data_IF_075981328214
#
_entry.id   IF_075981328214
#
_cell.length_a   1.000
_cell.length_b   1.000
_cell.length_c   1.000
_cell.angle_alpha   90.00
_cell.angle_beta   90.00
_cell.angle_gamma   90.00
#
_symmetry.space_group_name_H-M   'P 1'
#
loop_
_entity.id
_entity.type
_entity.pdbx_description
1 polymer ?
#
# COMPACT_ATOMS: atom_id res chain seq x y z
N UNK A 1 15.20 -13.58 -0.43
CA UNK A 1 14.67 -12.42 -1.07
C UNK A 1 13.36 -13.64 -1.80
N UNK A 2 12.21 -13.03 -1.08
CA UNK A 2 10.59 -13.49 -1.51
C UNK A 2 9.66 -12.32 -1.70
N UNK A 3 10.20 -11.65 -2.81
CA UNK A 3 9.12 -10.90 -3.72
C UNK A 3 8.68 -10.98 -4.92
N UNK A 4 7.39 -12.23 -4.75
CA UNK A 4 6.71 -12.75 -5.96
C UNK A 4 5.37 -12.55 -5.98
N UNK A 5 4.76 -11.58 -5.89
CA UNK A 5 3.71 -11.83 -6.92
C UNK A 5 2.93 -10.58 -7.58
N UNK A 6 3.22 -10.86 -9.02
CA UNK A 6 2.48 -9.83 -10.03
C UNK A 6 2.46 -11.10 -11.15
N UNK A 7 1.47 -11.51 -11.04
CA UNK A 7 1.70 -12.94 -11.71
C UNK A 7 1.01 -12.39 -13.20
N UNK A 8 -0.22 -11.41 -12.83
CA UNK A 8 -1.00 -11.04 -13.92
C UNK A 8 -1.32 -9.80 -13.90
N UNK A 9 -1.15 -8.98 -12.44
CA UNK A 9 -1.58 -7.38 -12.65
C UNK A 9 -1.27 -6.96 -13.49
N UNK A 10 -1.84 -5.71 -14.89
CA UNK A 10 -1.31 -5.52 -15.75
C UNK A 10 -1.19 -3.36 -15.31
N UNK A 11 -1.40 -3.23 -13.74
CA UNK A 11 -0.60 -1.99 -13.67
C UNK A 11 0.21 -1.76 -12.25
N UNK A 12 1.24 -1.37 -12.45
CA UNK A 12 2.12 -0.96 -11.17
C UNK A 12 2.24 0.56 -10.66
N UNK A 13 1.39 1.14 -9.86
CA UNK A 13 1.43 2.81 -9.78
C UNK A 13 2.29 3.06 -8.49
N UNK A 14 3.24 3.61 -8.85
CA UNK A 14 3.62 4.64 -7.90
C UNK A 14 3.36 5.47 -7.10
N UNK A 15 3.11 5.82 -5.89
CA UNK A 15 2.22 6.49 -5.01
C UNK A 15 3.63 6.58 -3.62
N UNK A 16 2.75 7.67 -3.08
CA UNK A 16 3.33 8.63 -1.77
C UNK A 16 2.50 8.17 -0.74
N UNK A 17 2.88 7.56 0.49
CA UNK A 17 2.19 6.90 1.66
C UNK A 17 2.03 8.70 2.47
N UNK A 18 0.36 8.99 2.66
CA UNK A 18 -0.28 9.66 3.11
C UNK A 18 -0.04 9.68 4.87
N UNK A 19 -1.33 8.14 4.77
CA UNK A 19 -1.57 7.72 6.14
C UNK A 19 -1.74 6.18 6.12
N UNK A 20 -1.47 5.40 7.43
CA UNK A 20 -1.66 4.53 7.75
C UNK A 20 -2.67 4.18 9.02
N UNK A 21 -3.90 3.21 8.70
CA UNK A 21 -4.65 3.96 9.85
C UNK A 21 -4.48 2.05 10.05
N UNK A 22 -3.69 1.42 11.31
CA UNK A 22 -3.83 -0.30 11.98
C UNK A 22 -5.32 -0.35 13.03
N UNK A 23 -5.74 -1.29 12.19
CA UNK A 23 -7.90 -1.62 13.05
C UNK A 23 -7.56 -3.06 13.19
N UNK A 24 -6.54 -3.60 14.18
CA UNK A 24 -6.83 -4.95 15.05
C UNK A 24 -5.95 -6.16 13.73
N UNK A 25 -6.46 -6.58 12.93
CA UNK A 25 -6.51 -7.63 12.10
C UNK A 25 -6.47 -7.13 10.59
N UNK A 26 -6.45 -5.81 10.63
CA UNK A 26 -6.38 -5.29 9.40
C UNK A 26 -5.42 -3.70 9.26
N UNK A 27 -5.08 -3.40 8.33
CA UNK A 27 -4.19 -1.95 7.78
C UNK A 27 -4.97 -1.46 6.68
N UNK A 28 -5.49 0.03 7.03
CA UNK A 28 -5.81 0.90 5.50
C UNK A 28 -4.47 1.38 5.78
N UNK A 29 -3.94 1.52 4.15
CA UNK A 29 -3.22 2.62 3.79
C UNK A 29 -4.32 3.80 2.67
N UNK A 30 -3.34 4.91 2.99
CA UNK A 30 -3.99 5.98 2.27
C UNK A 30 -2.52 6.47 1.15
N UNK A 31 -2.58 6.34 0.19
CA UNK A 31 -1.66 6.76 -0.62
C UNK A 31 -2.13 7.63 -1.94
N UNK A 32 -0.95 8.67 -1.73
CA UNK A 32 -1.49 9.87 -2.95
C UNK A 32 -0.49 9.62 -4.38
N UNK A 33 -1.64 9.94 -5.18
CA UNK A 33 -0.69 9.49 -6.89
C UNK A 33 -0.01 10.85 -7.76
N UNK A 34 -1.57 11.75 -7.38
CA UNK A 34 -1.46 13.11 -8.00
C UNK A 34 -1.80 14.14 -6.90
N UNK A 35 -1.89 14.86 -6.73
CA UNK A 35 -2.61 16.43 -6.58
C UNK A 35 -4.37 15.92 -6.38
N UNK A 36 -4.61 15.90 -5.30
CA UNK A 36 -6.07 15.59 -4.80
C UNK A 36 -6.73 14.34 -5.51
N UNK A 37 -6.00 13.47 -5.93
CA UNK A 37 -5.90 12.02 -6.19
C UNK A 37 -5.38 10.66 -4.95
N UNK A 38 -6.32 10.35 -4.11
CA UNK A 38 -5.79 8.90 -3.36
C UNK A 38 -6.44 7.91 -3.71
N UNK A 39 -5.60 7.41 -3.62
CA UNK A 39 -5.71 5.30 -3.46
C UNK A 39 -5.80 5.22 -1.95
N UNK A 40 -7.27 4.58 -1.70
CA UNK A 40 -7.25 3.95 -0.36
C UNK A 40 -6.98 2.07 -0.53
N UNK A 41 -5.96 1.45 0.25
CA UNK A 41 -5.96 0.36 -0.04
C UNK A 41 -5.37 -0.88 1.26
N UNK A 42 -6.19 -1.67 1.49
CA UNK A 42 -6.36 -2.58 2.92
C UNK A 42 -5.59 -4.15 2.67
N UNK A 43 -4.62 -4.02 3.75
CA UNK A 43 -4.21 -5.12 3.72
C UNK A 43 -3.83 -5.38 5.27
N UNK A 44 -3.22 -6.85 5.08
CA UNK A 44 -2.74 -7.47 6.75
C UNK A 44 -1.74 -6.86 7.35
N UNK A 45 -1.91 -6.25 8.59
CA UNK A 45 -1.42 -5.30 8.91
C UNK A 45 0.42 -5.94 9.34
N UNK A 46 0.79 -7.10 8.88
CA UNK A 46 2.24 -7.79 8.85
C UNK A 46 2.34 -7.07 7.77
N UNK A 47 2.04 -7.24 6.55
CA UNK A 47 2.18 -6.32 5.35
C UNK A 47 2.57 -4.98 5.46
N UNK A 48 2.53 -4.11 5.72
CA UNK A 48 2.38 -2.82 6.17
C UNK A 48 3.99 -2.42 6.49
N UNK A 49 4.73 -3.21 7.11
CA UNK A 49 6.36 -2.14 6.85
C UNK A 49 6.92 -2.43 6.20
N UNK A 50 6.83 -2.92 4.44
CA UNK A 50 7.47 -3.08 3.34
C UNK A 50 7.41 -1.77 2.43
N UNK A 51 5.82 -1.08 2.98
CA UNK A 51 5.03 0.42 2.23
C UNK A 51 5.96 1.68 2.56
N UNK A 52 6.65 2.15 3.52
CA UNK A 52 7.37 2.97 4.41
C UNK A 52 8.81 2.78 4.33
N UNK A 53 9.42 2.20 4.01
CA UNK A 53 10.87 1.73 3.87
C UNK A 53 11.85 2.15 3.33
N UNK A 54 11.12 3.13 2.40
CA UNK A 54 11.97 3.81 1.39
C UNK A 54 12.04 5.42 1.14
#
# INVERSE_FOLDING_TARGET
MRQAVKISARNVIKAKVKQIVMEGVTAEVVLSIAPDVEIVSRFDPNKVGDVDSK
#
